data_IF_690232103223
#
_entry.id   IF_690232103223
#
_cell.length_a   1.000
_cell.length_b   1.000
_cell.length_c   1.000
_cell.angle_alpha   90.00
_cell.angle_beta   90.00
_cell.angle_gamma   90.00
#
_symmetry.space_group_name_H-M   'P 1'
#
loop_
_entity.id
_entity.type
_entity.pdbx_description
1 polymer ?
#
# COMPACT_ATOMS: atom_id res chain seq x y z
N UNK A 1 15.36 -0.80 -21.56
CA UNK A 1 15.79 -0.82 -19.98
C UNK A 1 14.13 -1.84 -19.42
N UNK A 2 14.21 -2.98 -19.14
CA UNK A 2 13.71 -4.14 -19.01
C UNK A 2 13.42 -4.41 -17.70
N UNK A 3 11.72 -3.80 -17.25
CA UNK A 3 11.89 -4.23 -15.76
C UNK A 3 11.78 -5.46 -14.87
N UNK A 4 13.09 -6.04 -15.34
CA UNK A 4 12.84 -7.54 -14.46
C UNK A 4 12.97 -7.41 -12.77
N UNK A 5 11.81 -7.67 -12.53
CA UNK A 5 11.80 -7.55 -11.04
C UNK A 5 10.88 -8.72 -10.23
N UNK A 6 11.49 -10.33 -10.28
CA UNK A 6 11.13 -11.08 -9.25
C UNK A 6 11.87 -10.88 -8.12
N UNK A 7 11.74 -10.18 -7.33
CA UNK A 7 11.95 -10.69 -5.82
C UNK A 7 11.17 -11.49 -4.95
N UNK A 8 12.18 -12.63 -4.80
CA UNK A 8 11.58 -13.79 -3.66
C UNK A 8 11.63 -13.02 -2.18
N UNK A 9 10.29 -12.20 -1.63
CA UNK A 9 10.26 -12.23 -0.49
C UNK A 9 9.36 -11.07 0.04
N UNK A 10 7.85 -11.38 0.25
CA UNK A 10 7.18 -10.34 1.38
C UNK A 10 6.87 -9.08 1.44
N UNK A 11 6.32 -8.40 0.83
CA UNK A 11 5.11 -7.83 0.66
C UNK A 11 3.61 -7.47 -0.06
N UNK A 12 2.64 -6.98 0.54
CA UNK A 12 1.69 -7.29 -0.16
C UNK A 12 1.12 -7.07 -1.20
N UNK A 13 1.44 -8.34 -2.61
CA UNK A 13 1.04 -8.05 -3.81
C UNK A 13 -0.14 -6.76 -4.10
N UNK A 14 -0.32 -5.98 -4.84
CA UNK A 14 -1.06 -5.15 -5.23
C UNK A 14 -1.00 -4.17 -5.45
N UNK A 15 0.46 -3.50 -5.28
CA UNK A 15 0.57 -2.05 -5.70
C UNK A 15 2.16 -1.81 -6.59
N UNK A 16 3.04 -2.71 -6.72
CA UNK A 16 3.92 -2.95 -7.11
C UNK A 16 3.91 -2.69 -9.19
N UNK A 17 2.87 -3.48 -9.75
CA UNK A 17 3.24 -3.77 -11.01
C UNK A 17 2.35 -2.41 -11.78
N UNK A 18 1.74 -1.26 -10.56
CA UNK A 18 1.21 -0.07 -11.53
C UNK A 18 2.07 0.81 -11.95
N UNK A 19 2.91 0.93 -11.47
CA UNK A 19 3.98 2.06 -11.94
C UNK A 19 4.56 1.28 -13.10
N UNK A 20 5.37 0.20 -13.24
CA UNK A 20 5.55 -1.02 -14.61
C UNK A 20 4.69 -0.34 -15.97
N UNK A 21 3.70 -0.71 -15.66
CA UNK A 21 2.46 -1.11 -16.62
C UNK A 21 2.25 0.82 -16.82
N UNK A 22 2.80 1.87 -16.51
CA UNK A 22 2.29 3.06 -16.57
C UNK A 22 3.75 3.23 -17.56
N UNK A 23 5.18 2.94 -17.38
CA UNK A 23 6.28 3.29 -17.88
C UNK A 23 5.76 2.91 -19.27
N UNK A 24 5.15 1.52 -19.68
CA UNK A 24 4.91 1.24 -20.81
C UNK A 24 3.85 1.80 -21.52
N UNK A 25 2.90 2.16 -21.65
CA UNK A 25 1.74 2.70 -21.59
C UNK A 25 2.59 4.17 -21.79
N UNK A 26 3.33 4.75 -21.30
CA UNK A 26 3.81 6.17 -21.51
C UNK A 26 4.84 6.31 -22.87
N UNK A 27 5.38 5.23 -22.71
CA UNK A 27 6.29 4.92 -24.32
C UNK A 27 5.45 4.87 -25.85
N UNK A 28 4.20 4.11 -25.05
CA UNK A 28 3.52 4.20 -26.66
C UNK A 28 2.45 5.65 -26.94
N UNK A 29 2.36 6.05 -25.69
CA UNK A 29 1.68 7.86 -26.38
C UNK A 29 2.73 8.40 -26.54
N UNK A 30 4.16 8.36 -26.21
CA UNK A 30 5.07 9.29 -26.68
C UNK A 30 5.23 8.73 -28.06
N UNK A 31 5.62 7.57 -28.70
CA UNK A 31 5.95 7.14 -30.08
C UNK A 31 4.80 7.50 -31.10
N UNK A 32 3.25 7.78 -30.13
CA UNK A 32 2.29 8.47 -30.75
C UNK A 32 2.12 9.70 -30.88
N UNK A 33 2.49 10.29 -30.49
CA UNK A 33 3.09 11.48 -30.00
C UNK A 33 1.37 12.64 -29.28
N UNK A 34 0.88 11.48 -28.60
CA UNK A 34 -0.41 11.91 -27.70
C UNK A 34 0.40 12.98 -26.50
N UNK A 35 0.16 13.88 -26.67
CA UNK A 35 0.93 14.30 -25.52
C UNK A 35 0.09 14.64 -24.72
N UNK A 36 -1.09 14.94 -24.30
CA UNK A 36 -1.89 14.87 -23.59
C UNK A 36 -2.69 13.79 -22.46
N UNK A 37 -2.11 12.70 -23.15
CA UNK A 37 -2.02 10.95 -22.67
C UNK A 37 -0.79 10.91 -21.94
N UNK A 38 0.44 11.31 -22.17
CA UNK A 38 1.98 11.22 -21.51
C UNK A 38 1.82 12.08 -20.32
N UNK A 39 1.12 13.70 -20.47
CA UNK A 39 1.26 14.05 -19.32
C UNK A 39 0.38 13.77 -18.32
N UNK A 40 -0.99 13.16 -18.66
CA UNK A 40 -2.05 11.90 -18.11
C UNK A 40 -1.18 11.00 -16.60
N UNK A 41 -0.42 10.03 -17.79
CA UNK A 41 -0.31 9.08 -17.40
C UNK A 41 1.11 9.31 -16.53
N UNK A 42 2.30 10.42 -17.17
CA UNK A 42 3.11 11.54 -15.87
C UNK A 42 2.24 11.60 -14.01
N UNK A 43 1.12 12.21 -14.47
CA UNK A 43 0.72 12.76 -13.26
C UNK A 43 0.08 11.65 -12.95
N UNK A 44 -0.42 10.46 -13.01
CA UNK A 44 -0.92 8.95 -12.55
C UNK A 44 -0.01 8.10 -11.67
N UNK A 45 0.95 8.20 -12.63
CA UNK A 45 2.70 7.50 -11.75
C UNK A 45 3.19 8.29 -10.66
N UNK A 46 2.91 9.45 -10.55
CA UNK A 46 3.43 10.21 -9.81
C UNK A 46 2.68 10.66 -8.56
N UNK A 47 1.22 10.35 -8.79
CA UNK A 47 0.41 10.01 -7.33
C UNK A 47 0.49 8.81 -6.87
N UNK A 48 0.73 7.74 -7.90
CA UNK A 48 0.85 6.25 -7.37
C UNK A 48 2.37 5.84 -6.44
N UNK A 49 3.25 6.70 -7.03
CA UNK A 49 4.23 6.87 -6.04
C UNK A 49 4.71 7.80 -5.03
N UNK A 50 3.71 8.71 -4.68
CA UNK A 50 3.12 9.33 -3.64
C UNK A 50 2.62 8.35 -2.74
N UNK A 51 1.50 7.65 -3.03
CA UNK A 51 0.26 6.55 -2.18
C UNK A 51 1.46 5.71 -1.73
N UNK A 52 2.39 4.88 -2.62
CA UNK A 52 3.25 3.89 -2.24
C UNK A 52 4.13 4.24 -1.43
N UNK A 53 4.72 5.31 -1.48
CA UNK A 53 5.76 5.88 0.23
C UNK A 53 4.78 6.49 1.54
N UNK A 54 3.45 6.71 0.97
CA UNK A 54 2.56 7.46 2.42
C UNK A 54 2.61 5.67 2.94
N UNK A 55 2.14 5.08 2.08
CA UNK A 55 1.86 3.54 2.72
C UNK A 55 3.38 2.69 3.33
N UNK A 56 4.66 3.20 3.03
CA UNK A 56 5.32 2.36 3.50
C UNK A 56 5.91 3.03 5.05
N UNK A 57 5.46 4.72 4.75
CA UNK A 57 6.10 5.10 6.04
C UNK A 57 4.93 5.06 7.12
N UNK A 58 3.91 4.51 6.86
CA UNK A 58 2.55 3.98 7.49
C UNK A 58 2.88 2.58 8.14
N UNK A 59 3.58 1.99 7.19
CA UNK A 59 3.75 0.49 7.65
C UNK A 59 5.44 0.23 8.45
N UNK A 60 5.88 1.26 8.71
CA UNK A 60 6.83 1.69 9.05
C UNK A 60 7.06 1.82 10.29
N UNK A 61 5.60 3.22 10.57
CA UNK A 61 4.70 2.89 12.06
C UNK A 61 4.64 2.05 12.50
N UNK A 62 4.58 1.54 13.58
CA UNK A 62 3.78 0.21 14.62
C UNK A 62 2.39 1.22 14.69
N UNK A 63 1.33 0.90 14.72
CA UNK A 63 0.29 0.81 14.98
C UNK A 63 0.12 -0.35 15.42
N UNK A 64 0.03 0.18 16.97
CA UNK A 64 -0.71 -0.58 17.79
C UNK A 64 -1.92 -0.12 17.86
N UNK A 65 -2.99 0.03 17.40
CA UNK A 65 -4.47 -0.63 17.25
C UNK A 65 -4.27 -1.43 18.48
N UNK A 66 -4.86 -1.06 19.81
CA UNK A 66 -5.36 -1.62 20.11
C UNK A 66 -7.00 -2.41 20.35
N UNK A 67 -6.93 -3.15 19.32
CA UNK A 67 -7.88 -4.21 19.14
C UNK A 67 -8.14 -5.07 20.79
N UNK A 68 -9.34 -4.45 20.64
CA UNK A 68 -10.04 -4.45 22.30
C UNK A 68 -9.52 -5.90 22.76
N UNK A 69 -8.94 -6.96 22.77
CA UNK A 69 -9.17 -7.96 24.33
C UNK A 69 -9.43 -7.27 25.52
N UNK A 70 -9.81 -6.80 26.10
CA UNK A 70 -9.93 -6.85 27.39
C UNK A 70 -8.89 -7.69 28.12
N UNK A 71 -8.18 -7.19 29.39
CA UNK A 71 -6.98 -8.34 30.11
C UNK A 71 -8.02 -8.90 30.72
N UNK A 72 -8.09 -10.36 30.29
CA UNK A 72 -8.56 -11.35 30.64
C UNK A 72 -8.39 -11.47 32.19
N UNK A 73 -7.50 -10.96 32.49
CA UNK A 73 -7.23 -10.40 34.45
C UNK A 73 -8.22 -10.01 35.40
N UNK A 74 -9.17 -8.96 34.63
CA UNK A 74 -10.20 -7.93 35.11
C UNK A 74 -11.83 -8.73 35.36
N UNK A 75 -12.03 -10.48 35.05
CA UNK A 75 -12.96 -11.02 35.15
C UNK A 75 -12.79 -12.24 36.09
N UNK A 76 -11.87 -11.94 36.75
CA UNK A 76 -11.94 -12.26 38.48
C UNK A 76 -12.47 -11.38 39.07
N UNK A 77 -13.54 -11.69 39.42
CA UNK A 77 -13.96 -10.64 40.94
C UNK A 77 -15.27 -10.26 41.10
N UNK A 78 -16.54 -10.79 40.46
CA UNK A 78 -17.85 -10.55 40.87
C UNK A 78 -18.51 -11.56 40.65
N UNK A 79 -18.51 -12.76 41.42
CA UNK A 79 -19.77 -13.69 41.71
C UNK A 79 -19.84 -13.13 43.05
N UNK A 80 -20.51 -12.26 43.65
CA UNK A 80 -21.56 -12.27 44.94
C UNK A 80 -22.72 -13.57 45.07
N UNK A 81 -22.59 -14.77 45.73
CA UNK A 81 -24.03 -15.36 46.29
C UNK A 81 -24.37 -14.47 47.36
N UNK A 82 -25.48 -13.98 46.85
CA UNK A 82 -26.75 -13.45 47.51
C UNK A 82 -27.35 -14.30 48.91
N UNK A 83 -27.27 -13.96 49.80
CA UNK A 83 -27.75 -15.36 51.06
C UNK A 83 -29.36 -15.73 50.83
#
# INVERSE_FOLDING_TARGET
MTCHSTLPGSAPAGVEPAICHGFDRLREAADQGWLGEVAAIETAMAAAAQKLEAMRERAAQPSTVRLGMPDIRSTVGRITPEP
#
